data_IF_568572985153
#
_entry.id   IF_568572985153
#
_cell.length_a   1.000
_cell.length_b   1.000
_cell.length_c   1.000
_cell.angle_alpha   90.00
_cell.angle_beta   90.00
_cell.angle_gamma   90.00
#
_symmetry.space_group_name_H-M   'P 1'
#
loop_
_entity.id
_entity.type
_entity.pdbx_description
1 polymer ?
#
# COMPACT_ATOMS: atom_id res chain seq x y z
N UNK A 1 25.91 50.12 13.49
CA UNK A 1 24.25 49.24 13.75
C UNK A 1 24.69 48.01 12.63
N UNK A 2 24.69 47.00 13.54
CA UNK A 2 24.51 45.21 12.98
C UNK A 2 22.92 45.86 12.17
N UNK A 3 22.81 46.09 10.77
CA UNK A 3 21.67 45.86 10.06
C UNK A 3 20.47 44.51 10.57
N UNK A 4 19.07 44.80 10.79
CA UNK A 4 18.13 43.84 11.37
C UNK A 4 18.51 42.66 10.33
N UNK A 5 19.04 42.77 9.07
CA UNK A 5 19.26 41.53 8.15
C UNK A 5 19.99 40.59 8.41
N UNK A 6 21.38 41.16 9.34
CA UNK A 6 22.79 40.37 10.19
C UNK A 6 22.00 39.81 11.21
N UNK A 7 21.23 40.41 11.88
CA UNK A 7 21.12 39.54 13.37
C UNK A 7 20.05 38.45 12.68
N UNK A 8 19.23 38.21 11.37
CA UNK A 8 18.49 37.57 11.15
C UNK A 8 18.87 36.06 10.25
N UNK A 9 20.34 36.63 9.48
CA UNK A 9 21.42 35.46 8.80
C UNK A 9 22.02 34.81 9.94
N UNK A 10 22.06 35.50 11.63
CA UNK A 10 22.38 34.75 12.09
C UNK A 10 22.08 33.50 13.10
N UNK A 11 20.57 34.41 13.08
CA UNK A 11 19.70 33.31 13.79
C UNK A 11 19.18 32.19 13.33
N UNK A 12 19.37 32.26 12.12
CA UNK A 12 18.65 31.14 10.69
C UNK A 12 20.52 29.96 11.10
N UNK A 13 21.35 30.63 10.90
CA UNK A 13 22.87 30.75 11.10
C UNK A 13 22.79 29.67 12.18
N UNK A 14 22.31 29.76 13.64
CA UNK A 14 21.82 29.16 14.71
C UNK A 14 20.63 27.55 14.86
N UNK A 15 19.95 28.23 14.49
CA UNK A 15 18.93 27.14 13.66
C UNK A 15 19.60 26.09 13.00
N UNK A 16 20.34 26.25 11.84
CA UNK A 16 20.70 25.31 10.53
C UNK A 16 22.22 24.28 11.60
N UNK A 17 23.03 25.16 12.43
CA UNK A 17 23.95 24.35 13.10
C UNK A 17 23.46 22.88 13.64
N UNK A 18 22.09 22.69 14.41
CA UNK A 18 21.78 21.79 15.02
C UNK A 18 21.05 20.90 14.28
N UNK A 19 20.75 21.11 13.14
CA UNK A 19 20.16 20.00 12.35
C UNK A 19 21.32 18.89 11.67
N UNK A 20 20.67 17.45 11.39
CA UNK A 20 21.85 16.66 11.23
C UNK A 20 22.44 16.62 9.71
N UNK A 21 23.77 16.85 9.73
CA UNK A 21 24.30 17.03 8.74
C UNK A 21 24.20 15.56 7.39
N UNK A 22 24.27 16.29 6.51
CA UNK A 22 23.92 14.95 5.08
C UNK A 22 25.19 13.98 5.34
N UNK A 23 26.25 14.29 6.30
CA UNK A 23 27.68 13.39 6.10
C UNK A 23 27.34 12.12 7.39
N UNK A 24 26.41 12.95 8.19
CA UNK A 24 26.02 11.45 9.06
C UNK A 24 25.82 10.32 8.37
N UNK A 25 27.14 9.15 8.83
CA UNK A 25 26.63 7.80 8.62
C UNK A 25 25.47 7.38 9.30
N UNK A 26 24.79 6.71 8.25
CA UNK A 26 23.72 5.77 8.82
C UNK A 26 23.25 4.70 10.13
N UNK A 27 24.50 4.45 10.47
CA UNK A 27 24.83 3.87 11.71
C UNK A 27 25.05 5.07 12.91
N UNK A 28 25.33 6.23 12.68
CA UNK A 28 25.41 7.30 13.39
C UNK A 28 24.14 7.61 13.96
N UNK A 29 22.87 7.68 12.62
CA UNK A 29 21.42 8.31 12.48
C UNK A 29 20.55 6.85 13.53
N UNK A 30 20.72 5.54 13.07
CA UNK A 30 20.52 4.29 14.06
C UNK A 30 21.03 4.98 15.30
N UNK A 31 22.27 5.13 15.68
CA UNK A 31 22.09 4.94 16.93
C UNK A 31 21.35 6.52 17.62
N UNK A 32 21.04 6.88 17.04
CA UNK A 32 20.82 8.47 17.75
C UNK A 32 19.02 8.04 17.64
N UNK A 33 18.47 6.47 17.50
CA UNK A 33 17.18 6.36 17.38
C UNK A 33 16.63 6.59 16.23
N UNK A 34 16.41 7.11 15.31
CA UNK A 34 16.23 7.76 13.92
C UNK A 34 15.96 6.67 13.05
N UNK A 35 14.74 6.59 12.72
CA UNK A 35 14.50 5.86 11.81
C UNK A 35 15.06 5.96 10.34
N UNK A 36 16.31 4.74 9.55
CA UNK A 36 16.98 5.64 8.20
C UNK A 36 15.66 5.85 7.51
N UNK A 37 15.08 5.02 7.19
CA UNK A 37 14.07 5.56 6.19
C UNK A 37 13.10 6.45 6.48
N UNK A 38 12.87 7.44 7.09
CA UNK A 38 12.38 8.50 7.83
C UNK A 38 13.46 9.79 7.32
N UNK A 39 15.05 9.20 7.85
CA UNK A 39 16.01 10.20 7.25
C UNK A 39 15.92 10.37 6.50
N UNK A 40 16.05 9.32 5.22
CA UNK A 40 16.82 9.12 3.75
C UNK A 40 15.19 10.22 3.21
N UNK A 41 13.99 10.11 3.82
CA UNK A 41 12.86 11.04 3.16
C UNK A 41 13.26 12.78 3.39
N UNK A 42 13.37 12.76 4.77
CA UNK A 42 14.15 14.11 4.91
C UNK A 42 14.97 14.57 4.45
N UNK A 43 16.09 14.15 4.01
CA UNK A 43 17.67 14.21 3.25
C UNK A 43 17.39 15.26 2.47
N UNK A 44 16.81 15.44 1.00
CA UNK A 44 16.52 16.26 -0.05
C UNK A 44 15.95 17.60 1.19
N UNK A 45 15.22 17.40 1.77
CA UNK A 45 15.10 18.98 2.42
C UNK A 45 15.72 19.84 3.46
N UNK A 46 16.53 19.03 4.32
CA UNK A 46 17.90 19.06 5.08
C UNK A 46 19.04 19.64 3.70
N UNK A 47 19.02 18.98 2.80
CA UNK A 47 20.01 19.93 1.81
C UNK A 47 19.61 21.11 0.76
N UNK A 48 18.17 20.82 0.80
CA UNK A 48 18.09 22.23 0.60
C UNK A 48 17.72 23.80 1.07
N UNK A 49 17.67 23.30 2.56
CA UNK A 49 17.99 24.04 3.70
C UNK A 49 19.34 24.97 3.56
N UNK A 50 20.41 23.66 3.44
CA UNK A 50 21.40 24.22 3.15
C UNK A 50 22.12 24.47 2.00
N UNK A 51 21.22 24.40 1.63
CA UNK A 51 21.52 25.56 -0.33
C UNK A 51 21.08 26.41 -0.09
N UNK A 52 19.99 27.26 0.69
CA UNK A 52 19.80 27.93 1.43
C UNK A 52 20.64 28.79 2.13
N UNK A 53 21.53 28.43 2.91
CA UNK A 53 22.37 28.54 3.90
C UNK A 53 23.57 29.14 3.29
N UNK A 54 24.17 28.14 2.44
CA UNK A 54 25.40 28.43 1.55
C UNK A 54 24.79 29.86 0.49
N UNK A 55 23.76 30.41 0.67
CA UNK A 55 23.37 31.12 -0.77
C UNK A 55 23.32 32.16 0.53
N UNK A 56 22.80 32.61 1.64
CA UNK A 56 22.56 33.52 2.45
C UNK A 56 23.78 33.49 3.07
N UNK A 57 24.76 33.10 3.10
CA UNK A 57 26.14 33.28 3.70
C UNK A 57 27.20 34.00 1.94
N UNK A 58 26.42 33.35 1.07
CA UNK A 58 27.41 34.14 -0.05
C UNK A 58 26.79 35.51 -0.35
N UNK A 59 25.73 35.52 -0.21
CA UNK A 59 24.85 36.95 -0.16
C UNK A 59 25.07 38.25 0.66
N UNK A 60 25.69 37.56 2.12
CA UNK A 60 26.19 38.10 3.22
C UNK A 60 27.59 38.84 2.65
N UNK A 61 28.49 38.15 2.33
CA UNK A 61 30.04 37.93 1.79
C UNK A 61 29.79 38.58 0.62
N UNK A 62 28.75 38.81 -0.83
CA UNK A 62 28.92 38.93 -1.79
C UNK A 62 28.18 40.52 -1.73
N UNK A 63 26.95 40.79 -0.86
CA UNK A 63 26.14 42.26 -0.38
C UNK A 63 27.30 42.18 0.91
N UNK A 64 28.48 42.88 0.58
CA UNK A 64 29.35 43.31 1.34
C UNK A 64 28.72 44.81 1.85
N UNK A 65 28.56 44.89 3.27
CA UNK A 65 27.66 45.85 4.05
C UNK A 65 27.91 47.23 3.31
N UNK A 66 28.52 47.96 2.54
CA UNK A 66 28.66 48.69 1.54
C UNK A 66 27.33 48.92 0.86
N UNK A 67 27.10 48.18 0.24
CA UNK A 67 25.89 48.08 -0.94
C UNK A 67 24.24 47.73 -0.31
N UNK A 68 24.08 47.20 0.89
CA UNK A 68 22.62 47.24 1.32
C UNK A 68 22.41 48.53 2.70
N UNK A 69 23.80 49.51 2.68
CA UNK A 69 23.45 50.77 2.93
C UNK A 69 22.98 51.56 2.22
N UNK A 70 22.83 51.51 0.51
CA UNK A 70 22.33 52.29 -0.27
C UNK A 70 20.95 51.53 -0.37
N UNK A 71 20.84 50.71 -0.01
CA UNK A 71 19.30 49.62 -0.61
C UNK A 71 18.44 51.22 0.60
N UNK A 72 17.07 50.99 -0.08
CA UNK A 72 15.93 51.98 0.25
C UNK A 72 15.27 51.13 1.55
N UNK A 73 15.21 52.16 2.78
CA UNK A 73 15.16 51.20 4.00
C UNK A 73 14.29 50.63 4.30
N UNK A 74 13.05 50.41 3.16
CA UNK A 74 11.95 49.30 3.01
C UNK A 74 12.26 48.17 2.47
N UNK A 75 12.92 47.60 1.45
CA UNK A 75 13.16 46.48 1.35
C UNK A 75 14.48 45.77 2.39
N UNK A 76 15.33 46.12 2.79
CA UNK A 76 16.03 45.59 4.39
C UNK A 76 15.10 45.37 5.32
N UNK A 77 14.05 46.01 5.57
CA UNK A 77 12.63 45.46 6.67
C UNK A 77 12.07 44.41 6.21
N UNK A 78 11.78 43.87 4.70
CA UNK A 78 11.04 43.29 4.39
C UNK A 78 12.29 41.95 4.08
N UNK A 79 13.65 41.82 3.46
CA UNK A 79 13.95 41.01 3.79
C UNK A 79 14.41 40.62 5.15
N UNK A 80 14.83 41.42 5.81
CA UNK A 80 14.97 40.66 7.43
C UNK A 80 13.65 39.80 7.93
N UNK A 81 12.48 40.33 7.52
CA UNK A 81 11.10 39.87 7.67
C UNK A 81 11.25 38.29 7.41
N UNK A 82 11.50 38.14 6.26
CA UNK A 82 11.31 37.03 5.44
C UNK A 82 12.45 36.00 6.09
N UNK A 83 13.46 36.36 6.35
CA UNK A 83 14.70 35.64 6.80
C UNK A 83 14.10 35.32 8.17
N UNK A 84 13.67 35.91 9.07
CA UNK A 84 13.10 36.05 10.16
C UNK A 84 11.97 34.84 9.85
N UNK A 85 11.22 34.73 9.46
CA UNK A 85 10.05 34.23 8.91
C UNK A 85 10.58 32.35 8.67
N UNK A 86 11.20 32.39 7.95
CA UNK A 86 12.30 31.10 7.42
C UNK A 86 12.84 30.72 8.65
N UNK A 87 13.23 31.55 9.71
CA UNK A 87 14.46 30.66 10.91
C UNK A 87 13.19 30.30 11.71
N UNK A 88 12.05 30.91 12.12
CA UNK A 88 10.63 30.18 12.38
C UNK A 88 10.27 29.15 11.54
N UNK A 89 9.85 29.05 10.48
CA UNK A 89 9.62 27.81 10.31
C UNK A 89 10.51 26.42 10.03
N UNK A 90 12.36 26.59 10.32
CA UNK A 90 13.27 25.44 10.50
C UNK A 90 12.64 25.21 12.17
N UNK A 91 12.56 26.32 12.90
CA UNK A 91 11.96 25.83 14.12
C UNK A 91 11.17 24.79 14.23
N UNK A 92 10.31 25.72 14.07
CA UNK A 92 8.87 24.61 13.72
C UNK A 92 9.14 22.88 13.34
N UNK A 93 9.90 22.79 11.87
CA UNK A 93 10.18 21.73 11.51
C UNK A 93 11.24 20.81 12.94
N UNK A 94 11.90 21.54 13.28
CA UNK A 94 13.08 20.78 14.17
C UNK A 94 11.77 20.13 15.35
N UNK A 95 11.41 21.10 16.15
CA UNK A 95 9.91 20.94 16.66
C UNK A 95 9.62 19.39 16.45
N UNK A 96 8.87 19.39 15.56
CA UNK A 96 8.15 18.28 15.14
C UNK A 96 8.82 17.06 14.86
N UNK A 97 10.19 17.30 14.53
CA UNK A 97 11.29 15.89 14.43
C UNK A 97 11.56 15.68 15.68
N UNK A 98 11.41 17.03 16.94
CA UNK A 98 11.68 16.15 17.90
C UNK A 98 10.69 15.69 18.62
N UNK A 99 9.82 15.87 18.15
CA UNK A 99 8.52 14.97 19.13
C UNK A 99 8.29 14.07 18.26
N UNK A 100 8.46 13.53 16.97
CA UNK A 100 8.53 12.14 16.59
C UNK A 100 9.77 11.11 17.26
N UNK A 101 10.81 11.63 17.76
CA UNK A 101 11.69 10.95 18.78
C UNK A 101 10.75 10.69 19.56
N UNK A 102 10.55 10.99 20.40
CA UNK A 102 9.25 10.65 21.37
C UNK A 102 8.19 10.06 21.40
N UNK A 103 7.78 9.84 19.92
CA UNK A 103 6.13 9.13 19.81
C UNK A 103 6.46 7.79 19.10
N UNK A 104 5.60 6.96 20.00
CA UNK A 104 4.78 5.67 19.49
C UNK A 104 4.04 5.19 18.32
N UNK A 105 3.35 6.89 18.27
CA UNK A 105 2.72 7.01 16.71
C UNK A 105 3.52 7.27 15.45
N UNK A 106 3.82 5.99 15.34
CA UNK A 106 4.69 6.45 13.91
C UNK A 106 3.63 6.49 12.67
N UNK A 107 4.43 7.87 11.89
CA UNK A 107 4.14 7.60 10.39
C UNK A 107 3.17 8.61 9.68
N UNK A 108 2.09 8.57 9.94
CA UNK A 108 1.63 9.11 8.84
C UNK A 108 0.83 10.91 9.29
N UNK A 109 0.75 11.08 10.45
CA UNK A 109 0.44 12.74 11.01
C UNK A 109 1.71 13.82 10.94
N UNK A 110 2.59 13.32 11.22
CA UNK A 110 3.91 14.11 10.56
C UNK A 110 4.52 14.53 9.25
N UNK A 111 4.08 13.51 8.27
CA UNK A 111 4.21 13.26 6.68
C UNK A 111 4.13 14.44 5.69
N UNK A 112 2.51 14.87 6.10
CA UNK A 112 1.61 15.65 5.74
C UNK A 112 2.27 17.18 6.15
N UNK A 113 1.94 17.41 7.79
CA UNK A 113 2.69 18.69 8.20
C UNK A 113 4.12 18.97 8.27
N UNK A 114 5.05 18.42 7.75
CA UNK A 114 6.37 18.46 7.47
C UNK A 114 6.05 19.08 5.59
N UNK A 115 5.49 18.44 5.04
CA UNK A 115 5.60 18.42 3.71
C UNK A 115 5.12 20.40 3.70
N UNK A 116 4.10 20.71 4.40
CA UNK A 116 3.50 21.66 3.80
C UNK A 116 4.08 23.03 4.59
N UNK A 117 5.16 22.29 5.05
CA UNK A 117 5.95 23.66 6.22
C UNK A 117 6.90 23.69 4.96
N UNK A 118 7.64 22.03 4.28
CA UNK A 118 8.43 22.75 2.88
C UNK A 118 8.18 23.63 2.10
N UNK A 119 6.48 23.24 1.52
CA UNK A 119 6.28 23.89 0.52
C UNK A 119 6.35 24.96 0.37
N UNK A 120 5.88 25.67 2.07
CA UNK A 120 6.32 27.14 2.51
C UNK A 120 7.92 27.67 2.03
N UNK A 121 8.31 26.87 2.37
CA UNK A 121 9.90 27.56 2.94
C UNK A 121 10.26 27.68 1.08
N UNK A 122 10.19 26.65 0.24
CA UNK A 122 10.00 27.21 -1.26
C UNK A 122 9.56 28.35 -1.81
N UNK A 123 8.73 28.80 -1.91
CA UNK A 123 7.60 29.56 -1.66
C UNK A 123 8.12 30.79 -1.74
N UNK A 124 8.54 31.02 -0.19
CA UNK A 124 9.03 32.17 0.22
C UNK A 124 10.38 32.24 -0.30
N UNK A 125 11.05 31.42 -0.55
CA UNK A 125 12.88 31.63 -0.85
C UNK A 125 12.53 32.13 -2.79
N UNK A 126 11.73 31.56 -3.59
CA UNK A 126 11.53 32.16 -4.74
C UNK A 126 10.95 33.50 -4.69
N UNK A 127 10.65 34.19 -3.67
CA UNK A 127 9.83 35.69 -3.47
C UNK A 127 11.11 36.33 -2.90
N UNK A 128 12.12 35.96 -1.75
CA UNK A 128 13.34 36.25 -1.90
C UNK A 128 14.33 36.50 -3.01
N UNK A 129 14.41 35.52 -4.06
CA UNK A 129 15.08 35.14 -5.33
C UNK A 129 14.59 36.46 -6.19
N UNK A 130 13.29 36.44 -5.82
CA UNK A 130 12.88 37.94 -7.14
C UNK A 130 12.94 39.68 -6.60
N UNK A 131 13.00 39.50 -5.05
CA UNK A 131 13.91 40.19 -4.19
C UNK A 131 14.76 41.17 -5.03
N UNK A 132 15.62 39.95 -4.82
CA UNK A 132 17.10 40.37 -5.27
C UNK A 132 17.42 40.21 -6.78
N UNK A 133 17.18 39.72 -7.52
CA UNK A 133 16.97 40.61 -8.67
C UNK A 133 17.49 41.67 -9.49
N UNK A 134 15.95 42.47 -8.60
CA UNK A 134 15.65 43.41 -8.69
C UNK A 134 17.17 44.47 -8.40
N UNK A 135 18.39 43.96 -7.61
CA UNK A 135 19.28 44.57 -7.16
C UNK A 135 20.59 44.39 -7.48
N UNK A 136 20.19 43.95 -8.71
CA UNK A 136 21.72 43.65 -9.85
C UNK A 136 21.09 45.15 -10.87
N UNK A 137 22.22 45.94 -10.56
CA UNK A 137 22.28 47.48 -11.07
C UNK A 137 23.05 47.06 -12.43
N UNK A 138 22.60 46.94 -13.50
CA UNK A 138 22.88 46.95 -14.93
C UNK A 138 24.73 47.77 -14.74
N UNK A 139 24.92 47.52 -14.80
CA UNK A 139 26.96 46.94 -15.61
C UNK A 139 27.15 46.50 -15.96
N UNK A 140 26.83 46.38 -17.50
CA UNK A 140 27.03 45.13 -18.61
C UNK A 140 28.59 45.31 -18.44
N UNK A 141 29.45 45.09 -17.51
CA UNK A 141 30.85 45.18 -17.92
C UNK A 141 31.08 43.75 -17.63
N UNK A 142 31.92 43.07 -18.66
CA UNK A 142 32.18 41.80 -18.99
C UNK A 142 32.63 40.94 -17.58
N UNK A 143 31.35 40.77 -16.79
CA UNK A 143 32.00 39.81 -15.60
C UNK A 143 32.60 37.98 -16.51
N UNK A 144 33.81 37.47 -16.19
CA UNK A 144 34.49 36.63 -17.22
C UNK A 144 33.37 35.84 -17.21
N UNK A 145 33.15 35.07 -18.11
CA UNK A 145 32.09 33.86 -18.14
C UNK A 145 32.59 33.28 -17.43
N UNK A 146 31.26 32.99 -16.50
CA UNK A 146 31.22 31.94 -14.97
C UNK A 146 31.47 30.94 -15.70
N UNK A 147 32.77 30.32 -14.90
CA UNK A 147 34.12 29.53 -14.92
C UNK A 147 33.60 27.85 -15.40
N UNK A 148 34.47 27.57 -16.03
CA UNK A 148 34.38 25.58 -16.56
C UNK A 148 34.33 25.06 -15.07
N UNK A 149 34.92 25.43 -14.41
CA UNK A 149 34.41 24.39 -12.58
C UNK A 149 33.06 24.54 -12.61
N UNK A 150 32.30 25.59 -12.75
CA UNK A 150 31.14 25.61 -12.63
C UNK A 150 29.87 24.77 -13.24
N UNK A 151 29.94 25.06 -14.81
CA UNK A 151 29.72 24.02 -15.22
C UNK A 151 30.51 22.48 -14.81
N UNK A 152 31.12 22.32 -14.64
CA UNK A 152 31.97 20.82 -14.21
C UNK A 152 31.07 20.52 -12.60
N UNK A 153 30.94 21.11 -11.83
CA UNK A 153 30.33 20.98 -10.97
C UNK A 153 28.63 21.13 -11.31
N UNK A 154 28.06 21.27 -12.13
CA UNK A 154 26.28 21.16 -12.31
C UNK A 154 26.28 19.75 -13.21
N UNK A 155 27.36 19.40 -13.90
CA UNK A 155 27.58 18.23 -14.68
C UNK A 155 27.65 16.92 -13.33
N UNK A 156 28.81 17.15 -12.55
CA UNK A 156 28.68 16.04 -11.46
C UNK A 156 27.51 16.09 -10.34
N UNK A 157 27.56 17.11 -10.37
CA UNK A 157 25.86 17.13 -9.28
C UNK A 157 24.40 17.03 -10.02
N UNK A 158 24.53 17.09 -11.03
CA UNK A 158 23.27 16.69 -12.16
C UNK A 158 23.47 15.04 -12.27
N UNK A 159 24.59 14.17 -12.25
CA UNK A 159 24.89 13.20 -12.53
C UNK A 159 24.91 11.99 -11.27
N UNK A 160 25.49 12.69 -10.20
CA UNK A 160 25.02 12.41 -8.96
C UNK A 160 23.61 11.91 -8.19
N UNK A 161 22.84 13.04 -8.46
CA UNK A 161 21.00 13.33 -8.56
C UNK A 161 20.44 12.13 -9.57
N UNK A 162 20.74 11.78 -10.66
CA UNK A 162 20.34 10.82 -11.30
C UNK A 162 20.70 9.45 -10.74
N UNK A 163 21.91 9.12 -10.07
CA UNK A 163 22.67 7.54 -9.85
C UNK A 163 21.89 7.73 -8.08
N UNK A 164 21.37 8.64 -7.54
CA UNK A 164 20.94 8.41 -5.98
C UNK A 164 19.49 8.29 -6.45
N UNK A 165 19.16 9.12 -7.69
CA UNK A 165 17.43 9.13 -7.91
C UNK A 165 17.20 6.96 -8.00
N UNK A 166 18.16 6.76 -9.15
CA UNK A 166 18.07 5.88 -9.84
C UNK A 166 18.10 4.40 -7.78
N UNK A 167 19.27 4.59 -7.37
CA UNK A 167 19.08 3.72 -6.35
C UNK A 167 18.29 4.04 -5.57
N UNK A 168 17.56 5.01 -5.43
CA UNK A 168 16.87 4.83 -4.35
C UNK A 168 15.32 4.73 -4.55
N UNK A 169 14.93 4.16 -6.35
CA UNK A 169 14.00 3.96 -7.32
C UNK A 169 14.19 2.39 -6.85
N UNK A 170 15.29 1.63 -7.17
CA UNK A 170 15.45 0.24 -6.84
C UNK A 170 15.69 -0.23 -5.37
N UNK A 171 16.30 0.79 -4.39
CA UNK A 171 15.66 0.36 -3.16
C UNK A 171 13.71 0.38 -2.33
N UNK A 172 13.12 1.41 -3.52
CA UNK A 172 11.52 1.71 -2.78
C UNK A 172 11.19 0.42 -3.50
N UNK A 173 11.83 -0.04 -4.96
CA UNK A 173 11.16 -1.19 -5.44
C UNK A 173 11.16 -2.59 -4.02
N UNK A 174 12.38 -2.70 -3.88
CA UNK A 174 12.79 -3.74 -3.27
C UNK A 174 12.03 -3.96 -1.55
N UNK A 175 11.61 -2.79 -1.26
CA UNK A 175 10.77 -2.32 0.25
C UNK A 175 9.35 -2.40 -0.28
N UNK A 176 8.80 -1.94 -1.28
CA UNK A 176 7.44 -2.44 -1.83
C UNK A 176 7.46 -3.74 -1.84
N UNK A 177 8.23 -4.55 -2.30
CA UNK A 177 8.59 -5.64 -2.93
C UNK A 177 8.34 -6.85 -1.46
N UNK A 178 8.78 -6.47 -0.43
CA UNK A 178 9.01 -7.02 0.70
C UNK A 178 7.93 -6.48 1.71
N UNK A 179 7.15 -5.55 1.25
CA UNK A 179 5.83 -5.06 1.91
C UNK A 179 4.71 -5.91 1.43
N UNK A 180 4.86 -6.06 0.15
CA UNK A 180 3.63 -7.04 -0.93
C UNK A 180 3.50 -8.58 -0.55
N UNK A 181 4.90 -9.23 -0.08
CA UNK A 181 5.16 -10.21 0.15
C UNK A 181 4.55 -10.82 1.83
N UNK A 182 4.84 -9.52 2.54
CA UNK A 182 4.13 -9.90 3.77
C UNK A 182 2.71 -10.09 3.81
N UNK A 183 2.26 -8.88 2.75
CA UNK A 183 0.89 -8.68 2.86
C UNK A 183 -0.25 -10.40 1.60
N UNK A 184 0.80 -10.99 0.95
CA UNK A 184 0.20 -12.03 0.36
C UNK A 184 0.50 -12.84 1.23
N UNK A 185 1.24 -13.25 2.25
CA UNK A 185 1.36 -14.50 3.39
C UNK A 185 0.07 -13.88 4.05
N UNK A 186 -0.37 -12.95 4.51
CA UNK A 186 -1.22 -12.33 5.63
C UNK A 186 -2.44 -13.28 5.20
N UNK A 187 -2.80 -12.92 3.72
CA UNK A 187 -3.90 -12.99 2.40
C UNK A 187 -4.28 -14.49 2.54
N UNK A 188 -2.94 -15.13 2.50
CA UNK A 188 -2.69 -16.67 2.34
C UNK A 188 -3.54 -17.71 3.59
N UNK A 189 -3.30 -16.72 4.54
CA UNK A 189 -3.55 -17.37 5.99
C UNK A 189 -4.90 -16.66 6.49
N UNK A 190 -5.25 -15.77 6.35
CA UNK A 190 -6.77 -15.72 5.90
C UNK A 190 -7.84 -16.43 5.49
N UNK A 191 -7.23 -16.52 3.62
CA UNK A 191 -7.79 -17.55 3.01
C UNK A 191 -8.08 -19.01 3.02
N UNK A 192 -7.06 -19.32 4.19
CA UNK A 192 -6.56 -20.77 4.74
C UNK A 192 -7.71 -20.91 6.21
N UNK A 193 -7.50 -19.76 7.04
CA UNK A 193 -8.24 -19.13 8.09
C UNK A 193 -10.36 -19.60 7.60
N UNK A 194 -10.21 -19.11 6.45
CA UNK A 194 -11.87 -19.02 5.92
C UNK A 194 -12.41 -20.34 5.30
N UNK A 195 -11.30 -21.04 4.41
CA UNK A 195 -11.09 -22.13 3.68
C UNK A 195 -11.63 -23.44 5.15
N UNK A 196 -11.31 -23.14 6.58
CA UNK A 196 -10.99 -23.75 7.34
C UNK A 196 -12.59 -24.21 8.30
N UNK A 197 -13.01 -22.79 7.96
CA UNK A 197 -14.44 -22.44 8.98
C UNK A 197 -15.40 -22.84 7.90
N UNK A 198 -15.25 -23.16 6.34
CA UNK A 198 -16.74 -23.38 5.59
C UNK A 198 -16.37 -24.34 5.47
N UNK A 199 -14.95 -25.18 5.64
CA UNK A 199 -15.13 -26.83 6.23
C UNK A 199 -15.21 -27.53 7.19
N UNK A 200 -15.67 -26.52 8.26
CA UNK A 200 -15.81 -26.82 9.45
C UNK A 200 -17.87 -26.66 9.21
N UNK A 201 -18.07 -25.86 8.53
CA UNK A 201 -19.69 -25.55 8.33
C UNK A 201 -20.18 -26.49 7.05
N UNK A 202 -19.65 -26.88 6.89
CA UNK A 202 -19.85 -28.36 5.19
C UNK A 202 -19.98 -29.35 6.49
N UNK A 203 -19.18 -29.58 7.19
CA UNK A 203 -19.25 -31.07 7.77
C UNK A 203 -20.26 -30.75 9.01
N UNK A 204 -20.28 -29.86 9.59
CA UNK A 204 -21.79 -29.70 10.41
C UNK A 204 -23.08 -29.65 9.67
N UNK A 205 -23.08 -29.16 8.18
CA UNK A 205 -24.24 -29.28 7.21
C UNK A 205 -24.00 -30.96 6.90
N UNK A 206 -23.59 -31.62 6.69
CA UNK A 206 -23.40 -33.06 6.17
C UNK A 206 -24.21 -33.87 7.03
N UNK A 207 -23.66 -33.72 8.36
CA UNK A 207 -24.04 -34.48 9.87
C UNK A 207 -25.32 -33.95 10.02
N UNK A 208 -26.18 -32.62 9.92
CA UNK A 208 -27.08 -32.53 9.92
C UNK A 208 -28.34 -32.55 8.90
N UNK A 209 -27.79 -33.23 8.01
CA UNK A 209 -28.14 -33.76 6.83
C UNK A 209 -28.57 -35.28 6.99
N UNK A 210 -27.48 -35.80 7.57
CA UNK A 210 -27.49 -37.01 8.21
C UNK A 210 -28.92 -37.78 9.08
N UNK A 211 -28.55 -36.63 9.90
CA UNK A 211 -29.54 -36.58 11.50
C UNK A 211 -30.79 -36.33 11.13
N UNK A 212 -31.07 -35.29 9.78
CA UNK A 212 -32.69 -35.45 9.31
C UNK A 212 -33.25 -35.89 8.68
N UNK A 213 -32.33 -37.18 8.08
CA UNK A 213 -32.57 -38.32 7.11
C UNK A 213 -33.06 -39.24 7.99
N UNK A 214 -32.43 -39.85 9.31
CA UNK A 214 -32.39 -40.54 10.16
C UNK A 214 -33.78 -40.00 10.81
N UNK A 215 -33.92 -38.76 11.31
CA UNK A 215 -35.28 -38.00 12.01
C UNK A 215 -36.43 -38.39 10.80
N UNK A 216 -36.61 -38.32 9.80
CA UNK A 216 -37.71 -38.46 8.58
C UNK A 216 -37.60 -40.38 8.42
N UNK A 217 -36.54 -40.91 8.67
CA UNK A 217 -36.62 -42.40 8.45
C UNK A 217 -37.51 -43.24 10.26
N UNK A 218 -36.94 -42.80 11.01
CA UNK A 218 -37.40 -42.59 12.11
C UNK A 218 -39.23 -42.38 12.34
N UNK A 219 -39.38 -41.17 11.88
CA UNK A 219 -40.96 -40.56 12.24
C UNK A 219 -41.41 -41.45 10.39
N UNK A 220 -41.46 -42.07 9.47
CA UNK A 220 -42.08 -42.94 8.77
C UNK A 220 -42.35 -44.13 9.44
N UNK A 221 -41.24 -44.42 10.32
CA UNK A 221 -41.18 -46.02 11.01
C UNK A 221 -42.51 -46.15 12.14
N UNK A 222 -42.75 -45.01 12.41
CA UNK A 222 -43.97 -44.63 13.20
C UNK A 222 -44.76 -44.25 13.01
N UNK A 223 -45.35 -44.23 12.13
CA UNK A 223 -46.78 -44.38 11.09
C UNK A 223 -47.54 -46.05 11.80
N UNK A 224 -47.40 -46.05 12.73
CA UNK A 224 -48.73 -46.66 13.96
C UNK A 224 -49.61 -46.82 12.92
N UNK A 225 -50.08 -46.16 11.78
CA UNK A 225 -51.12 -46.26 10.65
C UNK A 225 -51.62 -47.54 10.56
N UNK A 226 -50.98 -48.58 9.93
CA UNK A 226 -51.09 -49.87 9.24
C UNK A 226 -50.97 -50.62 10.57
N UNK A 227 -51.03 -50.77 11.38
CA UNK A 227 -51.62 -51.51 12.76
C UNK A 227 -52.78 -51.36 13.15
N UNK A 228 -52.93 -49.78 13.49
CA UNK A 228 -54.06 -48.99 13.92
C UNK A 228 -55.32 -49.40 12.87
N UNK A 229 -55.28 -49.09 11.64
CA UNK A 229 -55.84 -49.22 10.39
C UNK A 229 -56.76 -50.40 10.08
N UNK A 230 -55.41 -51.82 10.36
CA UNK A 230 -55.16 -52.98 10.24
C UNK A 230 -56.42 -53.75 11.54
N UNK A 231 -56.30 -52.58 12.71
CA UNK A 231 -57.03 -53.31 14.07
C UNK A 231 -58.65 -52.91 13.95
N UNK A 232 -58.43 -51.61 13.48
CA UNK A 232 -60.23 -50.81 12.79
C UNK A 232 -60.64 -51.46 11.89
N UNK A 233 -59.84 -51.66 10.64
CA UNK A 233 -60.93 -52.57 9.89
C UNK A 233 -61.40 -54.24 10.59
N UNK A 234 -60.77 -54.56 11.42
CA UNK A 234 -61.11 -56.17 12.00
C UNK A 234 -61.85 -55.71 12.85
N UNK A 235 -61.82 -54.60 13.57
CA UNK A 235 -63.11 -54.49 14.60
C UNK A 235 -64.01 -54.18 14.34
N UNK A 236 -64.08 -53.14 12.91
CA UNK A 236 -65.23 -52.72 12.39
C UNK A 236 -65.76 -53.98 11.75
N UNK A 237 -65.37 -55.05 10.97
CA UNK A 237 -66.11 -56.22 10.26
C UNK A 237 -66.48 -56.86 11.49
N UNK A 238 -66.11 -56.79 12.49
CA UNK A 238 -66.90 -57.80 13.62
C UNK A 238 -68.26 -57.43 14.01
N UNK A 239 -68.15 -56.05 13.66
CA UNK A 239 -69.44 -55.11 14.77
C UNK A 239 -70.69 -54.94 13.42
N UNK A 240 -70.37 -55.52 12.29
CA UNK A 240 -71.67 -55.34 11.21
C UNK A 240 -71.61 -54.19 10.56
N UNK A 241 -71.41 -53.08 11.18
CA UNK A 241 -71.85 -51.51 10.78
C UNK A 241 -71.75 -51.15 9.44
N UNK A 242 -71.15 -51.27 8.21
CA UNK A 242 -71.22 -50.57 6.72
C UNK A 242 -71.06 -49.29 7.12
N UNK A 243 -70.33 -49.09 8.15
CA UNK A 243 -69.95 -47.19 8.14
C UNK A 243 -68.84 -47.24 6.66
N UNK A 244 -68.23 -46.07 5.92
CA UNK A 244 -67.50 -45.96 5.20
C UNK A 244 -66.36 -46.21 5.84
N UNK A 245 -65.71 -47.23 5.88
CA UNK A 245 -64.05 -46.52 6.55
C UNK A 245 -63.23 -46.24 5.66
N UNK A 246 -62.65 -45.41 6.24
CA UNK A 246 -61.60 -44.54 5.66
C UNK A 246 -61.03 -44.46 4.23
N UNK A 247 -62.00 -44.16 3.49
CA UNK A 247 -61.41 -43.91 1.87
C UNK A 247 -60.87 -42.52 1.64
N UNK A 248 -61.01 -41.90 2.52
CA UNK A 248 -60.00 -40.39 2.37
C UNK A 248 -58.80 -40.22 3.77
N UNK A 249 -58.27 -41.74 3.41
CA UNK A 249 -56.51 -41.30 3.29
C UNK A 249 -56.46 -40.83 2.09
N UNK A 250 -56.56 -39.15 1.81
CA UNK A 250 -56.77 -38.44 0.58
C UNK A 250 -55.42 -38.61 0.04
N UNK A 251 -54.88 -39.03 -1.25
CA UNK A 251 -53.89 -39.00 -2.15
C UNK A 251 -53.29 -37.49 -2.18
N UNK A 252 -53.91 -36.49 -1.39
CA UNK A 252 -53.33 -35.05 -1.33
C UNK A 252 -52.63 -35.54 0.06
N UNK A 253 -52.80 -36.08 1.06
CA UNK A 253 -52.18 -36.25 2.36
C UNK A 253 -50.94 -36.33 2.16
N UNK A 254 -50.80 -37.36 1.27
CA UNK A 254 -49.14 -38.34 0.84
C UNK A 254 -48.45 -37.10 -0.30
N UNK A 255 -49.32 -37.04 -1.17
CA UNK A 255 -48.58 -35.76 -2.00
C UNK A 255 -47.65 -34.95 -1.19
N UNK A 256 -48.51 -34.16 -0.04
CA UNK A 256 -47.98 -32.63 0.30
C UNK A 256 -47.04 -33.53 1.47
N UNK A 257 -46.80 -34.34 1.68
CA UNK A 257 -45.74 -35.30 3.06
C UNK A 257 -44.57 -35.44 2.71
N UNK A 258 -44.74 -35.93 0.96
CA UNK A 258 -43.69 -36.66 0.28
C UNK A 258 -42.97 -35.03 -0.42
N UNK A 259 -43.82 -34.11 -0.58
CA UNK A 259 -42.98 -33.24 -1.20
C UNK A 259 -42.50 -32.00 -0.43
N UNK A 260 -42.68 -31.64 1.00
CA UNK A 260 -42.63 -31.14 1.79
C UNK A 260 -41.06 -31.50 2.25
N UNK A 261 -40.63 -32.90 2.61
CA UNK A 261 -39.70 -33.91 2.39
C UNK A 261 -38.51 -33.33 1.75
N UNK A 262 -39.24 -33.30 -0.01
CA UNK A 262 -38.12 -33.21 -0.67
C UNK A 262 -37.65 -31.55 -0.89
N UNK A 263 -38.69 -30.92 -0.45
CA UNK A 263 -38.39 -29.15 -0.54
C UNK A 263 -36.64 -29.59 0.74
N UNK A 264 -37.06 -30.34 1.75
CA UNK A 264 -36.33 -29.47 2.36
C UNK A 264 -35.27 -30.56 2.55
N UNK A 265 -34.80 -31.73 2.17
CA UNK A 265 -33.70 -32.63 1.40
C UNK A 265 -32.90 -31.71 0.40
N UNK A 266 -33.61 -31.00 -0.43
CA UNK A 266 -33.02 -30.60 -1.48
C UNK A 266 -32.65 -28.93 -0.72
N UNK A 267 -33.39 -27.96 -0.07
CA UNK A 267 -32.53 -27.42 1.01
C UNK A 267 -31.42 -27.47 1.43
N UNK A 268 -31.30 -28.70 2.27
CA UNK A 268 -30.39 -29.35 2.97
C UNK A 268 -28.74 -29.47 1.66
N UNK A 269 -29.02 -30.35 0.89
CA UNK A 269 -28.36 -30.36 -0.25
C UNK A 269 -27.58 -28.97 -1.14
N UNK A 270 -28.53 -28.17 -0.56
CA UNK A 270 -28.53 -26.61 -2.00
C UNK A 270 -27.16 -26.47 -0.47
N UNK A 271 -27.62 -26.00 0.79
CA UNK A 271 -26.52 -25.65 1.71
C UNK A 271 -25.07 -26.44 1.63
N UNK A 272 -24.99 -27.58 1.40
CA UNK A 272 -23.98 -28.16 1.58
C UNK A 272 -22.98 -28.29 0.21
N UNK A 273 -23.93 -27.76 -1.55
CA UNK A 273 -22.94 -27.38 -2.17
C UNK A 273 -22.68 -25.96 -2.30
N UNK A 274 -23.32 -24.67 -1.59
CA UNK A 274 -22.72 -23.25 -1.13
C UNK A 274 -21.58 -23.54 -0.41
N UNK A 275 -21.69 -24.27 0.89
CA UNK A 275 -20.58 -24.70 1.70
C UNK A 275 -19.05 -25.40 1.20
N UNK A 276 -19.45 -26.27 0.32
CA UNK A 276 -18.20 -26.82 -0.85
C UNK A 276 -17.95 -25.78 -1.59
N UNK A 277 -18.62 -24.93 -2.69
CA UNK A 277 -18.19 -23.67 -3.85
C UNK A 277 -17.41 -23.09 -2.58
N UNK A 278 -17.81 -22.53 -1.62
CA UNK A 278 -16.70 -21.68 -0.77
C UNK A 278 -15.65 -21.64 -0.39
N UNK A 279 -15.68 -23.18 0.24
CA UNK A 279 -14.68 -24.09 0.50
C UNK A 279 -13.60 -23.86 -0.95
N UNK A 280 -13.81 -24.42 -1.62
CA UNK A 280 -13.19 -24.50 -2.99
C UNK A 280 -12.46 -23.26 -3.35
N UNK A 281 -13.23 -22.43 -3.24
CA UNK A 281 -13.12 -20.56 -4.13
C UNK A 281 -11.57 -20.02 -2.63
N UNK A 282 -12.03 -20.39 -1.46
CA UNK A 282 -10.43 -19.98 -1.02
C UNK A 282 -9.37 -20.93 -0.86
N UNK A 283 -9.53 -22.60 -0.79
CA UNK A 283 -8.54 -23.19 -1.35
C UNK A 283 -7.37 -22.42 -2.82
N UNK A 284 -8.39 -22.42 -3.61
CA UNK A 284 -8.05 -22.10 -4.96
C UNK A 284 -7.07 -20.66 -4.80
N UNK A 285 -7.70 -19.94 -4.04
CA UNK A 285 -7.08 -18.64 -4.09
C UNK A 285 -5.94 -18.85 -3.03
N UNK A 286 -5.68 -19.72 -1.81
CA UNK A 286 -4.24 -20.07 -1.07
C UNK A 286 -3.32 -20.49 -2.01
N UNK A 287 -3.80 -21.44 -3.37
CA UNK A 287 -3.26 -21.90 -3.96
C UNK A 287 -2.22 -20.94 -5.00
N UNK A 288 -3.01 -20.27 -5.40
CA UNK A 288 -3.06 -18.95 -6.44
C UNK A 288 -1.75 -17.92 -5.53
N UNK A 289 -2.22 -17.56 -4.42
CA UNK A 289 -1.44 -16.95 -4.06
C UNK A 289 -0.15 -17.40 -3.36
N UNK A 290 -0.25 -18.94 -3.17
CA UNK A 290 1.57 -19.56 -2.90
C UNK A 290 2.38 -19.52 -4.31
N UNK A 291 1.32 -20.08 -5.39
CA UNK A 291 2.12 -20.03 -6.53
C UNK A 291 3.09 -18.28 -6.75
N UNK A 292 2.17 -17.38 -6.15
CA UNK A 292 2.99 -15.71 -6.23
C UNK A 292 3.71 -15.87 -5.50
N UNK A 293 3.93 -16.27 -4.33
CA UNK A 293 4.77 -16.02 -3.55
C UNK A 293 6.41 -16.74 -3.70
N UNK A 294 5.77 -18.01 -4.37
CA UNK A 294 7.03 -18.52 -4.99
C UNK A 294 7.66 -18.48 -6.01
N UNK A 295 6.66 -17.26 -7.18
CA UNK A 295 7.15 -16.58 -8.06
C UNK A 295 8.05 -15.75 -7.71
N UNK A 296 7.31 -14.76 -6.91
CA UNK A 296 8.34 -13.71 -6.33
C UNK A 296 9.28 -14.16 -5.25
N UNK A 297 9.67 -15.04 -5.08
CA UNK A 297 10.72 -15.64 -4.60
C UNK A 297 12.01 -15.86 -5.38
N UNK A 298 11.23 -16.58 -6.19
CA UNK A 298 12.39 -17.29 -7.04
C UNK A 298 12.98 -15.91 -8.17
N UNK A 299 11.91 -15.06 -8.32
CA UNK A 299 12.26 -13.45 -9.37
C UNK A 299 13.64 -12.63 -8.19
N UNK A 300 12.82 -12.81 -6.83
CA UNK A 300 14.37 -12.19 -6.09
C UNK A 300 15.63 -12.33 -6.16
N UNK A 301 15.48 -13.80 -6.05
CA UNK A 301 16.94 -14.71 -5.98
C UNK A 301 17.64 -15.06 -7.13
N UNK A 302 16.73 -14.44 -8.67
CA UNK A 302 17.60 -14.57 -9.47
C UNK A 302 17.83 -12.81 -10.21
N UNK A 303 17.13 -11.62 -9.51
CA UNK A 303 17.20 -10.67 -9.55
C UNK A 303 18.54 -10.06 -8.63
N UNK A 304 18.69 -10.79 -7.38
CA UNK A 304 20.31 -10.76 -6.92
C UNK A 304 21.55 -11.52 -7.20
N UNK A 305 20.83 -12.32 -8.43
CA UNK A 305 22.22 -13.39 -8.66
C UNK A 305 22.58 -12.38 -9.99
N UNK A 306 21.47 -11.64 -10.66
CA UNK A 306 22.29 -10.76 -11.95
C UNK A 306 23.41 -10.10 -11.24
N UNK A 307 24.85 -9.80 -11.94
CA UNK A 307 25.70 -8.90 -11.47
C UNK A 307 25.49 -7.30 -12.34
N UNK A 308 26.12 -6.64 -11.12
CA UNK A 308 25.32 -5.10 -10.99
C UNK A 308 25.92 -4.30 -12.48
N UNK A 309 26.23 -4.60 -13.41
CA UNK A 309 26.73 -4.50 -14.87
C UNK A 309 25.87 -4.73 -15.98
N UNK A 310 24.81 -5.98 -15.88
CA UNK A 310 23.72 -6.16 -16.83
C UNK A 310 22.28 -5.80 -16.30
N UNK A 311 22.15 -4.40 -16.43
CA UNK A 311 21.17 -3.78 -16.66
C UNK A 311 19.65 -3.75 -17.12
N UNK A 312 20.16 -4.58 -18.54
CA UNK A 312 19.18 -5.13 -19.59
C UNK A 312 18.33 -6.52 -19.29
N UNK A 313 19.39 -7.36 -18.70
CA UNK A 313 18.91 -8.61 -18.48
C UNK A 313 17.90 -8.14 -17.01
N UNK A 314 18.84 -7.52 -16.48
CA UNK A 314 17.47 -7.09 -15.01
C UNK A 314 16.14 -6.61 -15.50
N UNK A 315 16.30 -5.94 -16.50
CA UNK A 315 15.04 -5.17 -17.16
C UNK A 315 13.52 -6.16 -17.89
N UNK A 316 14.61 -7.10 -18.66
CA UNK A 316 13.86 -8.07 -19.53
C UNK A 316 13.34 -8.95 -18.37
N UNK A 317 13.82 -9.41 -17.25
CA UNK A 317 14.02 -10.62 -15.77
C UNK A 317 12.56 -10.06 -14.91
N UNK A 318 12.24 -9.08 -14.92
CA UNK A 318 11.32 -8.21 -14.17
C UNK A 318 10.30 -8.00 -15.12
N UNK A 319 9.92 -7.80 -16.86
CA UNK A 319 9.06 -7.78 -17.16
C UNK A 319 8.42 -9.24 -17.18
N UNK A 320 9.15 -10.29 -17.58
CA UNK A 320 9.07 -12.02 -17.62
C UNK A 320 8.50 -12.06 -16.27
N UNK A 321 9.25 -11.59 -15.40
CA UNK A 321 8.77 -11.92 -13.71
C UNK A 321 7.13 -11.18 -13.39
N UNK A 322 7.08 -9.94 -13.79
CA UNK A 322 5.85 -8.91 -13.58
C UNK A 322 4.83 -9.88 -14.20
N UNK A 323 5.35 -10.51 -15.84
CA UNK A 323 4.19 -11.39 -16.47
C UNK A 323 3.71 -12.73 -15.73
N UNK A 324 5.14 -13.89 -15.49
CA UNK A 324 4.75 -14.71 -14.70
C UNK A 324 3.97 -14.33 -13.55
N UNK A 325 3.97 -13.15 -12.07
CA UNK A 325 3.45 -12.85 -10.86
C UNK A 325 1.84 -12.83 -11.19
N UNK A 326 1.29 -11.90 -12.57
CA UNK A 326 0.44 -11.11 -12.79
C UNK A 326 -0.64 -11.66 -13.88
N UNK A 327 0.10 -12.91 -14.90
CA UNK A 327 -0.81 -13.67 -15.63
C UNK A 327 -1.74 -14.80 -14.74
N UNK A 328 -2.96 -14.89 -15.14
CA UNK A 328 -3.34 -15.85 -13.57
C UNK A 328 -3.46 -17.18 -14.69
N UNK A 329 -2.14 -18.15 -14.48
CA UNK A 329 -2.73 -19.72 -15.22
C UNK A 329 -3.65 -20.23 -14.89
N UNK A 330 -3.84 -20.65 -16.23
CA UNK A 330 -5.29 -21.95 -15.58
C UNK A 330 -4.98 -22.78 -14.70
N UNK A 331 -5.46 -23.10 -13.50
CA UNK A 331 -5.30 -24.27 -12.30
C UNK A 331 -5.74 -24.97 -11.84
N UNK A 332 -6.99 -25.12 -13.57
CA UNK A 332 -7.68 -26.86 -13.51
C UNK A 332 -9.66 -26.04 -12.45
N UNK A 333 -9.21 -25.25 -11.72
CA UNK A 333 -10.12 -24.69 -11.21
C UNK A 333 -11.47 -24.21 -11.91
N UNK A 334 -10.84 -23.59 -12.85
CA UNK A 334 -12.02 -22.40 -13.42
C UNK A 334 -11.56 -23.69 -14.82
N UNK A 335 -12.97 -24.05 -15.17
CA UNK A 335 -13.54 -24.98 -16.54
C UNK A 335 -14.05 -23.91 -17.51
N UNK A 336 -13.00 -23.74 -18.85
CA UNK A 336 -13.06 -22.62 -20.23
C UNK A 336 -13.41 -21.23 -19.97
N UNK A 337 -12.70 -21.13 -19.73
CA UNK A 337 -12.86 -18.99 -19.85
C UNK A 337 -11.76 -18.06 -19.46
N UNK A 338 -10.81 -18.95 -19.41
CA UNK A 338 -9.72 -17.80 -19.05
C UNK A 338 -8.69 -17.35 -19.78
N UNK A 339 -9.37 -16.92 -20.79
CA UNK A 339 -8.48 -15.94 -21.76
C UNK A 339 -8.59 -14.29 -22.34
N UNK A 340 -9.82 -14.01 -21.05
CA UNK A 340 -9.79 -12.34 -21.13
C UNK A 340 -8.35 -11.71 -20.46
N UNK A 341 -7.53 -12.08 -19.98
CA UNK A 341 -6.35 -11.57 -19.15
C UNK A 341 -5.13 -11.59 -19.91
N UNK A 342 -5.57 -12.29 -21.20
CA UNK A 342 -4.26 -12.25 -21.94
C UNK A 342 -3.88 -10.75 -22.62
N UNK A 343 -5.22 -10.39 -23.10
CA UNK A 343 -5.25 -8.75 -23.26
C UNK A 343 -4.18 -7.77 -22.59
N UNK A 344 -4.20 -7.99 -21.19
CA UNK A 344 -3.42 -7.37 -19.78
C UNK A 344 -2.19 -7.71 -20.46
N UNK A 345 -1.27 -8.58 -20.29
CA UNK A 345 0.12 -8.91 -20.61
C UNK A 345 0.53 -7.54 -22.09
N UNK A 346 -0.25 -7.52 -23.25
CA UNK A 346 -0.28 -7.02 -24.34
C UNK A 346 -0.09 -5.61 -23.86
N UNK A 347 -0.93 -5.07 -23.01
CA UNK A 347 -1.30 -3.34 -22.99
C UNK A 347 0.22 -3.27 -21.95
N UNK A 348 0.61 -4.02 -20.88
CA UNK A 348 2.08 -3.75 -20.19
C UNK A 348 3.13 -3.99 -20.92
N UNK A 349 3.35 -4.90 -22.34
CA UNK A 349 3.99 -4.49 -22.97
C UNK A 349 4.34 -3.34 -23.96
N UNK A 350 2.89 -3.08 -24.72
CA UNK A 350 2.92 -1.65 -25.17
C UNK A 350 3.46 -0.38 -24.60
N UNK A 351 2.54 -0.11 -23.09
CA UNK A 351 3.00 0.91 -22.21
C UNK A 351 4.78 1.16 -22.03
N UNK A 352 5.43 -0.03 -21.81
CA UNK A 352 7.14 -0.39 -21.69
C UNK A 352 7.66 -0.08 -22.86
N UNK A 353 7.32 -0.54 -24.13
CA UNK A 353 7.57 0.35 -25.40
C UNK A 353 7.69 1.57 -25.66
N UNK A 354 7.02 2.11 -25.05
CA UNK A 354 6.28 3.62 -25.44
C UNK A 354 7.05 4.49 -24.45
N UNK A 355 7.84 4.22 -23.70
CA UNK A 355 8.93 4.45 -22.34
C UNK A 355 9.92 4.51 -22.64
N UNK A 356 10.63 3.86 -23.72
CA UNK A 356 12.06 4.00 -24.50
C UNK A 356 11.50 4.87 -25.76
#
# INVERSE_FOLDING_TARGET
MTSQTARAIEHLRSALSHLPTAAMDLESIRNQGIDPSEFARALPLINAIRRIQEYLVRFENEVSFAKLSDAPKHHDLEIARDIEWISNLVHQIREKIEVQKGSTQKGRYAESSVRGLIDQVEDKYRDIFKYMQYFEPGEAGDIPQVNPLQEQLNRESKELVAKLQETYKASLAAKIADDNLRTLRDTIEEHRKQADKWLAWLIRCLLATVLMLLALTFMMGRVDTTEQIIAAQISAAATGQNTPVFTDFSIAHAITQIVSKLVLVSFALGCCVICSRNYQAHIHNVIVNKQREVAWESFKDLYNSIEAGDQTAKQQLVMEAAQAIFAHGSTGFLSKGANEFAALASVVGEVVNKAK
#
